data_IF_587520301217
#
_entry.id   IF_587520301217
#
_cell.length_a   1.000
_cell.length_b   1.000
_cell.length_c   1.000
_cell.angle_alpha   90.00
_cell.angle_beta   90.00
_cell.angle_gamma   90.00
#
_symmetry.space_group_name_H-M   'P 1'
#
loop_
_entity.id
_entity.type
_entity.pdbx_description
1 polymer ?
#
# COMPACT_ATOMS: atom_id res chain seq x y z
N UNK A 1 3.90 26.60 18.07
CA UNK A 1 4.28 25.27 18.10
C UNK A 1 4.25 24.69 16.58
N UNK A 2 5.23 23.83 16.48
CA UNK A 2 5.60 23.60 14.85
C UNK A 2 4.41 22.51 14.92
N UNK A 3 4.21 22.31 13.31
CA UNK A 3 2.65 21.17 13.11
C UNK A 3 3.38 19.78 12.69
N UNK A 4 2.94 18.68 13.27
CA UNK A 4 3.23 17.89 13.48
C UNK A 4 1.96 16.71 12.51
N UNK A 5 2.44 15.73 12.10
CA UNK A 5 0.76 14.98 11.19
C UNK A 5 1.47 13.28 11.67
N UNK A 6 0.52 13.06 12.26
CA UNK A 6 0.16 10.75 12.47
C UNK A 6 -0.64 10.71 11.41
N UNK A 7 -0.23 9.95 10.57
CA UNK A 7 -0.84 8.92 9.45
C UNK A 7 -1.24 7.86 9.99
N UNK A 8 -2.41 7.33 10.30
CA UNK A 8 -2.88 6.50 11.14
C UNK A 8 -3.59 5.17 9.60
N UNK A 9 -2.93 4.36 8.63
CA UNK A 9 -3.46 3.62 7.72
C UNK A 9 -4.47 2.51 7.86
N UNK A 10 -4.75 2.13 7.67
CA UNK A 10 -5.76 0.42 7.41
C UNK A 10 -6.01 -0.01 6.60
N UNK A 11 -4.95 -1.06 6.26
CA UNK A 11 -4.81 -1.63 5.08
C UNK A 11 -6.64 -2.72 4.77
N UNK A 12 -6.79 -2.17 3.61
CA UNK A 12 -8.42 -2.63 2.94
C UNK A 12 -9.37 -2.40 3.51
N UNK A 13 -9.79 -1.08 4.57
CA UNK A 13 -10.66 -0.55 5.49
C UNK A 13 -11.84 -0.42 4.81
N UNK A 14 -13.10 -1.04 4.69
CA UNK A 14 -13.74 -0.79 3.38
C UNK A 14 -15.10 0.41 4.33
N UNK A 15 -15.19 1.85 3.93
CA UNK A 15 -15.71 2.69 4.83
C UNK A 15 -17.02 2.64 5.39
N UNK A 16 -17.79 1.87 4.51
CA UNK A 16 -19.26 0.93 5.17
C UNK A 16 -19.29 0.32 6.66
N UNK A 17 -17.98 -0.35 6.84
CA UNK A 17 -17.48 -0.90 7.88
C UNK A 17 -17.29 -0.60 8.87
N UNK A 18 -17.12 1.10 8.82
CA UNK A 18 -16.80 2.11 10.31
C UNK A 18 -18.01 2.51 10.32
N UNK A 19 -19.02 1.71 11.37
CA UNK A 19 -20.27 2.69 12.01
C UNK A 19 -19.96 2.50 13.55
N UNK A 20 -21.03 2.46 14.29
CA UNK A 20 -21.34 2.74 15.44
C UNK A 20 -20.79 0.86 16.14
N UNK A 21 -21.70 0.08 15.74
CA UNK A 21 -21.65 -0.80 16.16
C UNK A 21 -20.49 -1.96 15.46
N UNK A 22 -19.92 -1.93 14.53
CA UNK A 22 -18.57 -1.95 14.12
C UNK A 22 -17.15 -1.17 14.79
N UNK A 23 -17.13 -0.23 14.62
CA UNK A 23 -15.69 0.70 15.06
C UNK A 23 -16.56 1.78 15.45
N UNK A 24 -16.91 1.44 16.93
CA UNK A 24 -17.67 2.89 17.64
C UNK A 24 -16.30 4.42 17.48
N UNK A 25 -15.23 3.92 17.74
CA UNK A 25 -14.14 5.21 18.33
C UNK A 25 -13.56 5.67 16.73
N UNK A 26 -13.64 4.79 15.86
CA UNK A 26 -13.37 5.81 14.90
C UNK A 26 -14.62 6.08 14.02
N UNK A 27 -15.83 5.83 14.14
CA UNK A 27 -16.69 6.12 13.55
C UNK A 27 -16.88 7.49 14.47
N UNK A 28 -17.03 7.76 15.92
CA UNK A 28 -16.98 8.91 16.13
C UNK A 28 -15.96 9.87 15.72
N UNK A 29 -14.65 9.50 15.97
CA UNK A 29 -13.75 10.71 14.71
C UNK A 29 -14.16 11.22 13.69
N UNK A 30 -14.42 10.12 12.71
CA UNK A 30 -15.50 10.50 11.45
C UNK A 30 -16.53 11.29 11.71
N UNK A 31 -17.47 10.97 12.52
CA UNK A 31 -18.53 12.15 12.88
C UNK A 31 -18.16 13.38 13.38
N UNK A 32 -17.05 13.35 14.11
CA UNK A 32 -16.58 15.39 14.64
C UNK A 32 -15.56 15.46 14.31
N UNK A 33 -14.90 15.14 13.05
CA UNK A 33 -14.11 16.05 12.49
C UNK A 33 -14.22 15.94 10.64
N UNK A 34 -13.00 16.73 9.99
CA UNK A 34 -13.51 16.37 8.63
C UNK A 34 -13.43 14.77 8.00
N UNK A 35 -14.18 14.68 7.05
CA UNK A 35 -14.83 13.79 6.77
C UNK A 35 -14.15 13.54 4.80
N UNK A 36 -13.95 13.37 4.15
CA UNK A 36 -13.76 13.03 2.85
C UNK A 36 -14.55 12.29 2.27
N UNK A 37 -16.12 12.17 1.94
CA UNK A 37 -17.09 10.89 1.33
C UNK A 37 -16.33 10.63 0.03
N UNK A 38 -16.27 11.16 -1.14
CA UNK A 38 -15.55 11.31 -2.33
C UNK A 38 -14.36 10.38 -2.83
N UNK A 39 -13.18 10.59 -0.96
CA UNK A 39 -12.08 9.50 -1.32
C UNK A 39 -11.97 8.47 -1.79
N UNK A 40 -11.26 8.03 -3.16
CA UNK A 40 -11.56 6.66 -3.65
C UNK A 40 -9.72 6.46 -3.88
N UNK A 41 -9.24 5.39 -3.82
CA UNK A 41 -8.01 4.34 -3.93
C UNK A 41 -7.81 4.79 -5.57
N UNK A 42 -6.49 5.08 -5.65
CA UNK A 42 -6.11 5.26 -7.11
C UNK A 42 -6.45 3.65 -8.14
N UNK A 43 -6.52 3.91 -9.44
CA UNK A 43 -7.09 2.17 -10.25
C UNK A 43 -5.24 2.01 -10.40
N UNK A 44 -4.29 0.55 -10.57
CA UNK A 44 -4.89 -0.45 -9.87
C UNK A 44 -4.82 -0.27 -8.33
N UNK A 45 -6.13 -0.65 -7.57
CA UNK A 45 -6.66 -0.69 -6.21
C UNK A 45 -5.96 -1.31 -5.57
N UNK A 46 -4.61 -1.52 -5.92
CA UNK A 46 -3.84 -2.54 -4.82
C UNK A 46 -2.87 -1.86 -4.00
N UNK A 47 -2.67 -2.38 -2.90
CA UNK A 47 -1.75 -1.80 -1.40
C UNK A 47 -0.68 -1.44 -2.15
N UNK A 48 0.24 -2.17 -2.89
CA UNK A 48 1.88 -1.45 -3.04
C UNK A 48 1.46 -0.38 -4.05
N UNK A 49 0.61 0.04 -4.97
CA UNK A 49 0.23 1.23 -5.84
C UNK A 49 -0.53 1.81 -5.16
N UNK A 50 -1.27 2.27 -4.44
CA UNK A 50 -1.83 3.21 -2.91
C UNK A 50 -0.49 3.70 -2.32
N UNK A 51 0.67 2.54 -1.81
CA UNK A 51 1.04 3.18 -0.73
C UNK A 51 2.13 4.29 -1.74
N UNK A 52 2.94 3.87 -2.87
CA UNK A 52 3.44 4.74 -3.91
C UNK A 52 2.57 5.69 -4.59
N UNK A 53 1.34 5.56 -4.31
CA UNK A 53 0.45 7.20 -4.54
C UNK A 53 0.30 7.89 -3.45
N UNK A 54 0.57 7.31 -2.33
CA UNK A 54 0.70 7.85 -1.06
C UNK A 54 1.87 8.90 -0.39
N UNK A 55 2.89 8.57 -0.62
CA UNK A 55 4.20 8.54 -1.05
C UNK A 55 4.55 9.61 -1.39
N UNK A 56 3.94 9.77 -2.74
CA UNK A 56 4.37 10.40 -4.07
C UNK A 56 3.36 11.50 -4.41
N UNK A 57 1.92 11.23 -4.36
CA UNK A 57 1.22 12.14 -4.15
C UNK A 57 0.83 11.78 -6.03
N UNK A 58 1.48 11.25 -6.58
CA UNK A 58 1.47 11.04 -7.82
C UNK A 58 0.64 9.72 -8.42
N UNK A 59 -0.06 9.74 -9.25
CA UNK A 59 -0.70 8.22 -9.53
C UNK A 59 0.10 7.23 -10.41
N UNK A 60 -0.15 5.68 -10.66
CA UNK A 60 0.38 5.04 -11.03
C UNK A 60 0.25 4.99 -12.95
N UNK A 61 1.49 5.16 -13.32
CA UNK A 61 1.68 5.49 -14.15
C UNK A 61 3.14 5.36 -14.89
N UNK A 62 3.47 5.63 -16.49
CA UNK A 62 4.85 5.85 -16.52
C UNK A 62 4.98 7.32 -16.49
N UNK A 63 6.50 7.74 -15.92
CA UNK A 63 6.97 8.93 -16.02
C UNK A 63 7.43 9.62 -17.49
N UNK A 64 7.30 8.68 -18.19
CA UNK A 64 7.24 9.18 -19.43
C UNK A 64 6.46 9.71 -20.46
N UNK A 65 5.08 9.14 -19.92
CA UNK A 65 4.13 9.61 -21.08
C UNK A 65 3.28 10.41 -21.20
N UNK A 66 3.56 11.64 -20.47
CA UNK A 66 3.28 13.37 -21.26
C UNK A 66 5.10 14.26 -21.28
N UNK A 67 5.59 14.18 -21.99
CA UNK A 67 6.41 15.16 -22.85
C UNK A 67 5.98 16.63 -22.69
N UNK A 68 4.88 16.57 -22.85
CA UNK A 68 3.56 17.71 -23.56
C UNK A 68 3.48 19.05 -22.05
N UNK A 69 2.92 18.42 -21.16
CA UNK A 69 2.31 18.88 -20.19
C UNK A 69 3.30 18.13 -18.97
N UNK A 70 4.22 19.27 -18.63
CA UNK A 70 4.77 18.81 -17.02
C UNK A 70 4.44 18.58 -15.93
N UNK A 71 3.04 18.27 -15.57
CA UNK A 71 2.35 18.07 -14.63
C UNK A 71 1.94 16.77 -13.73
N UNK A 72 2.38 15.78 -15.21
CA UNK A 72 1.90 14.31 -14.66
C UNK A 72 2.91 13.60 -14.74
N UNK A 73 3.55 13.01 -13.97
CA UNK A 73 4.38 12.11 -13.67
C UNK A 73 3.89 11.18 -13.33
N UNK A 74 3.73 10.03 -13.61
CA UNK A 74 3.30 8.84 -12.53
C UNK A 74 4.39 8.33 -11.77
N UNK A 75 3.98 7.70 -10.72
CA UNK A 75 4.95 6.69 -9.89
C UNK A 75 6.00 5.97 -10.14
N UNK A 76 5.30 5.33 -11.59
CA UNK A 76 5.89 3.93 -11.65
C UNK A 76 5.49 2.51 -11.53
N UNK A 77 4.96 2.38 -10.45
CA UNK A 77 4.28 1.76 -9.90
C UNK A 77 2.86 0.90 -9.97
N UNK A 78 2.76 -0.01 -11.14
CA UNK A 78 1.38 -0.11 -11.76
C UNK A 78 0.57 -1.27 -11.42
N UNK A 79 0.91 -2.19 -10.55
CA UNK A 79 0.65 -3.34 -9.51
C UNK A 79 1.72 -3.33 -8.29
N UNK A 80 0.71 -4.77 -8.03
CA UNK A 80 1.60 -5.11 -6.56
C UNK A 80 3.09 -6.62 -7.22
N UNK A 81 2.46 -6.90 -8.74
CA UNK A 81 3.44 -7.35 -9.44
C UNK A 81 2.87 -7.06 -11.28
N UNK A 82 4.11 -6.81 -11.53
CA UNK A 82 3.83 -6.01 -13.10
C UNK A 82 4.72 -6.11 -13.74
N UNK A 83 4.62 -5.97 -15.29
CA UNK A 83 5.45 -6.23 -16.65
C UNK A 83 5.88 -4.49 -16.80
N UNK A 84 7.39 -3.99 -16.66
CA UNK A 84 7.26 -3.25 -16.88
C UNK A 84 8.25 -2.95 -18.36
N UNK A 85 7.39 -2.87 -19.23
CA UNK A 85 7.90 -2.61 -20.94
C UNK A 85 9.16 -2.62 -21.31
N UNK A 86 9.54 -1.54 -20.70
CA UNK A 86 11.47 -0.93 -20.66
C UNK A 86 12.06 -2.14 -20.39
N UNK A 87 11.66 -3.13 -19.33
CA UNK A 87 12.62 -4.00 -19.07
C UNK A 87 13.17 -4.70 -19.89
N UNK A 88 14.33 -5.03 -20.55
CA UNK A 88 15.45 -5.92 -20.90
C UNK A 88 15.51 -7.18 -20.00
N UNK A 89 14.68 -7.23 -19.25
CA UNK A 89 14.69 -8.47 -17.72
C UNK A 89 13.05 -8.97 -18.37
N UNK A 90 13.33 -10.06 -19.00
CA UNK A 90 12.09 -10.52 -19.09
C UNK A 90 11.45 -11.48 -18.08
N UNK A 91 11.25 -11.01 -16.94
CA UNK A 91 10.61 -11.28 -15.56
C UNK A 91 9.69 -9.95 -14.96
N UNK A 92 8.50 -10.17 -14.72
CA UNK A 92 7.88 -9.15 -13.95
C UNK A 92 8.59 -8.59 -12.97
N UNK A 93 8.58 -7.43 -12.07
CA UNK A 93 8.40 -6.95 -11.03
C UNK A 93 7.94 -7.32 -9.82
N UNK A 94 7.91 -8.00 -9.14
CA UNK A 94 7.50 -8.64 -8.04
C UNK A 94 8.00 -7.24 -6.52
N UNK A 95 6.90 -6.31 -6.32
CA UNK A 95 7.67 -5.63 -5.40
C UNK A 95 7.51 -5.93 -3.73
N UNK A 96 7.13 -7.20 -3.80
CA UNK A 96 7.25 -7.94 -2.10
C UNK A 96 8.33 -8.83 -2.19
N UNK A 97 9.00 -8.76 -3.31
CA UNK A 97 10.20 -9.40 -3.27
C UNK A 97 11.80 -8.24 -3.14
N UNK A 98 12.43 -8.19 -2.37
CA UNK A 98 13.76 -7.34 -2.05
C UNK A 98 14.65 -7.31 -2.78
N UNK A 99 15.10 -8.48 -3.62
CA UNK A 99 15.77 -8.94 -4.42
C UNK A 99 15.64 -8.23 -5.74
N UNK A 100 14.55 -8.75 -6.17
CA UNK A 100 14.27 -7.94 -7.63
C UNK A 100 14.07 -6.46 -7.16
N UNK A 101 13.20 -5.76 -6.17
CA UNK A 101 13.20 -4.71 -5.89
C UNK A 101 14.41 -3.94 -5.94
N UNK A 102 15.90 -4.27 -5.46
CA UNK A 102 16.94 -3.81 -5.67
C UNK A 102 17.70 -3.63 -6.78
N UNK A 103 17.43 -5.00 -7.52
CA UNK A 103 17.80 -5.04 -9.10
C UNK A 103 17.09 -3.96 -9.52
N UNK A 104 15.56 -3.93 -9.70
CA UNK A 104 15.07 -2.84 -10.17
C UNK A 104 15.64 -1.27 -9.95
N UNK A 105 15.91 -0.84 -8.74
CA UNK A 105 16.39 0.03 -8.32
C UNK A 105 18.11 0.33 -9.11
N UNK A 106 18.56 -0.77 -8.94
CA UNK A 106 19.92 -0.64 -9.72
C UNK A 106 20.27 -0.62 -10.99
N UNK A 107 19.10 -0.72 -11.67
CA UNK A 107 18.80 -0.60 -13.63
C UNK A 107 18.44 0.58 -13.47
N UNK A 108 16.48 0.76 -12.66
CA UNK A 108 16.04 2.27 -13.22
C UNK A 108 16.99 3.20 -12.34
N UNK A 109 17.86 3.29 -11.56
CA UNK A 109 18.46 4.35 -10.76
C UNK A 109 17.09 4.60 -9.82
N UNK A 110 16.06 4.12 -9.93
CA UNK A 110 14.72 4.44 -8.66
C UNK A 110 13.32 3.73 -9.25
N UNK A 111 12.46 2.59 -8.09
CA UNK A 111 11.37 2.25 -8.30
C UNK A 111 10.28 2.88 -8.39
N UNK A 112 9.97 4.45 -7.33
CA UNK A 112 8.97 5.02 -7.44
C UNK A 112 9.73 6.25 -7.95
N UNK A 113 9.07 6.65 -9.44
CA UNK A 113 9.53 7.20 -10.44
C UNK A 113 9.35 9.13 -10.01
N UNK A 114 8.49 9.36 -9.01
CA UNK A 114 8.50 10.60 -9.00
C UNK A 114 9.06 10.85 -7.05
N UNK A 115 8.84 12.10 -6.98
CA UNK A 115 9.62 12.35 -6.00
C UNK A 115 8.60 11.84 -4.63
N UNK A 116 9.06 11.59 -3.98
CA UNK A 116 8.35 11.12 -2.60
C UNK A 116 8.67 11.36 -0.92
N UNK A 117 7.86 11.32 -0.40
CA UNK A 117 7.75 12.07 1.16
C UNK A 117 9.12 12.42 2.10
N UNK A 118 9.96 10.68 1.53
CA UNK A 118 11.11 11.15 2.20
C UNK A 118 11.94 11.75 1.48
N UNK A 119 12.15 11.98 -0.04
CA UNK A 119 12.87 12.76 -0.09
C UNK A 119 12.24 14.56 0.89
N UNK A 120 11.09 14.94 0.07
CA UNK A 120 10.79 16.11 0.50
C UNK A 120 10.62 16.26 2.09
N UNK A 121 10.70 15.40 3.02
CA UNK A 121 10.87 15.68 4.55
C UNK A 121 12.62 15.68 4.39
N UNK A 122 13.40 15.42 3.37
CA UNK A 122 14.64 15.25 3.94
C UNK A 122 15.38 16.83 3.57
N UNK A 123 14.74 17.33 2.37
CA UNK A 123 15.32 18.21 1.62
C UNK A 123 14.74 19.54 2.70
N UNK A 124 13.55 19.42 3.67
CA UNK A 124 13.00 20.43 4.26
C UNK A 124 13.71 20.15 5.56
N UNK A 125 14.71 19.37 6.12
CA UNK A 125 15.25 19.23 7.24
C UNK A 125 14.35 18.72 8.63
N UNK A 126 13.10 17.95 8.15
CA UNK A 126 12.54 17.30 8.68
C UNK A 126 12.45 15.83 8.44
N UNK A 127 12.04 15.33 9.91
CA UNK A 127 11.97 14.27 10.26
C UNK A 127 10.69 13.00 9.91
N UNK A 128 10.96 11.88 9.10
CA UNK A 128 10.25 11.27 8.81
C UNK A 128 10.43 10.00 9.49
N UNK A 129 9.28 9.24 9.57
CA UNK A 129 9.48 8.33 10.95
C UNK A 129 7.90 7.06 10.38
N UNK A 130 7.98 5.79 9.98
CA UNK A 130 7.10 4.82 9.44
C UNK A 130 7.37 3.85 10.21
N UNK A 131 6.41 2.90 10.92
CA UNK A 131 5.61 2.16 11.61
C UNK A 131 4.96 1.23 10.97
N UNK A 132 5.25 -0.10 10.84
CA UNK A 132 4.34 -0.67 9.95
C UNK A 132 3.98 -1.95 10.43
N UNK A 133 2.53 -2.88 10.39
CA UNK A 133 2.57 -4.36 10.17
C UNK A 133 2.02 -4.76 8.75
N UNK A 134 2.35 -4.03 7.79
CA UNK A 134 2.75 -4.07 6.57
C UNK A 134 3.76 -5.19 6.19
N UNK A 135 3.41 -6.05 4.53
CA UNK A 135 4.20 -7.10 4.20
C UNK A 135 5.90 -6.40 3.63
N UNK A 136 7.05 -6.97 3.73
CA UNK A 136 8.29 -6.16 3.36
C UNK A 136 8.30 -5.10 2.34
N UNK A 137 7.33 -5.41 1.38
CA UNK A 137 7.64 -4.20 0.26
C UNK A 137 6.61 -3.06 0.15
N UNK A 138 5.83 -3.12 1.45
CA UNK A 138 4.93 -2.05 1.98
C UNK A 138 6.35 -1.34 2.38
N UNK A 139 7.03 -1.76 3.32
CA UNK A 139 7.80 -1.41 4.45
C UNK A 139 8.73 -0.93 3.55
N UNK A 140 9.17 -1.46 2.86
CA UNK A 140 10.04 -0.73 1.49
C UNK A 140 9.73 0.44 0.65
N UNK A 141 8.64 0.31 0.14
CA UNK A 141 7.91 1.69 -0.60
C UNK A 141 7.49 2.85 0.22
N UNK A 142 6.96 2.76 1.53
CA UNK A 142 6.65 3.29 2.33
C UNK A 142 7.68 4.75 2.46
N UNK A 143 9.04 4.06 2.53
CA UNK A 143 10.20 4.98 2.70
C UNK A 143 11.80 3.97 1.95
N UNK A 144 11.87 4.43 0.48
CA UNK A 144 13.09 3.53 0.10
C UNK A 144 14.41 4.83 0.37
N UNK A 145 14.33 5.45 1.22
CA UNK A 145 15.19 6.11 0.91
C UNK A 145 15.84 6.30 2.53
N UNK A 146 15.00 5.53 3.39
CA UNK A 146 15.43 5.92 4.74
C UNK A 146 16.83 5.69 5.39
N UNK A 147 17.77 5.04 4.83
CA UNK A 147 18.98 4.21 5.47
C UNK A 147 20.32 6.02 4.73
N UNK A 148 19.67 6.14 3.87
CA UNK A 148 20.33 7.31 3.04
C UNK A 148 19.74 8.72 3.50
N UNK A 149 18.87 8.79 4.10
CA UNK A 149 18.42 10.27 4.83
C UNK A 149 18.41 10.18 6.44
N UNK A 150 18.71 9.00 6.96
CA UNK A 150 18.76 8.93 8.31
C UNK A 150 17.38 8.67 9.06
N UNK A 151 16.31 7.95 8.16
CA UNK A 151 14.94 8.03 8.48
C UNK A 151 14.35 6.52 9.19
N UNK A 152 13.65 7.04 10.34
CA UNK A 152 12.87 5.41 10.60
C UNK A 152 12.26 4.78 10.36
N UNK A 153 12.25 3.57 9.69
CA UNK A 153 11.66 2.61 9.45
C UNK A 153 11.49 1.26 10.18
N UNK A 154 10.35 1.43 10.87
CA UNK A 154 10.24 0.33 12.00
C UNK A 154 8.98 -1.35 11.09
N UNK A 155 9.44 -2.40 10.83
CA UNK A 155 8.73 -3.25 10.58
C UNK A 155 8.86 -4.11 11.16
N UNK A 156 7.55 -5.24 11.46
CA UNK A 156 7.48 -6.58 12.19
C UNK A 156 8.04 -7.67 11.48
N UNK A 157 8.31 -7.60 10.50
CA UNK A 157 9.53 -8.49 9.45
C UNK A 157 10.78 -8.67 9.61
N UNK A 158 11.44 -7.57 11.08
CA UNK A 158 12.46 -8.20 11.49
C UNK A 158 13.19 -7.01 11.18
N UNK A 159 14.81 -7.03 11.89
CA UNK A 159 15.88 -5.95 11.57
C UNK A 159 16.14 -5.69 10.07
N UNK A 160 16.74 -6.97 9.30
CA UNK A 160 16.83 -6.78 8.15
C UNK A 160 15.47 -5.64 7.07
N UNK A 161 14.78 -5.37 7.68
CA UNK A 161 13.93 -4.91 7.27
C UNK A 161 13.54 -3.37 7.91
N UNK A 162 14.04 -3.42 8.70
CA UNK A 162 13.70 -1.90 9.75
C UNK A 162 14.99 -1.34 8.97
N UNK A 163 15.02 0.19 9.22
CA UNK A 163 16.36 0.96 8.84
C UNK A 163 17.28 1.31 9.78
N UNK A 164 18.39 1.76 9.42
CA UNK A 164 19.53 2.02 10.22
C UNK A 164 19.47 2.54 11.50
N UNK A 165 18.87 3.53 11.52
CA UNK A 165 18.18 4.74 12.25
C UNK A 165 17.18 4.26 13.28
N UNK A 166 16.43 3.17 12.94
CA UNK A 166 16.16 2.27 13.91
C UNK A 166 17.22 1.24 15.12
N UNK A 167 17.27 1.47 16.41
CA UNK A 167 17.50 0.54 17.32
C UNK A 167 16.37 -0.54 17.86
N UNK A 168 16.50 -1.58 16.80
CA UNK A 168 15.61 -2.80 16.86
C UNK A 168 15.68 -3.40 18.27
N UNK A 169 17.24 -3.87 18.36
CA UNK A 169 17.37 -4.73 19.61
C UNK A 169 16.99 -4.10 20.94
N UNK A 170 17.02 -2.75 21.00
CA UNK A 170 16.51 -1.95 22.22
C UNK A 170 15.58 -1.78 22.24
N UNK A 171 14.33 -2.01 20.98
CA UNK A 171 13.01 -2.41 20.82
C UNK A 171 12.27 -3.76 21.22
N UNK A 172 13.27 -4.34 20.86
CA UNK A 172 13.31 -6.20 21.44
C UNK A 172 13.03 -6.51 22.79
N UNK A 173 14.43 -5.70 23.36
CA UNK A 173 14.39 -5.94 24.80
C UNK A 173 13.07 -5.37 25.63
N UNK A 174 12.70 -4.00 25.27
CA UNK A 174 12.04 -3.09 26.17
C UNK A 174 10.24 -3.64 26.18
N UNK A 175 10.22 -3.68 24.78
CA UNK A 175 8.47 -4.02 24.21
C UNK A 175 8.43 -5.75 24.42
N UNK A 176 9.99 -6.65 24.14
CA UNK A 176 9.54 -7.72 24.22
C UNK A 176 9.38 -8.52 22.66
N UNK A 177 9.84 -9.45 21.94
CA UNK A 177 9.75 -10.17 21.00
C UNK A 177 8.49 -10.10 19.96
N UNK A 178 8.84 -9.67 18.36
CA UNK A 178 7.65 -9.52 17.69
C UNK A 178 6.96 -10.36 17.81
N UNK A 179 5.44 -10.26 18.34
CA UNK A 179 4.44 -11.70 18.13
C UNK A 179 4.38 -12.22 17.03
N UNK A 180 4.32 -13.61 16.94
CA UNK A 180 4.34 -14.69 15.58
C UNK A 180 2.60 -13.80 15.00
N UNK A 181 2.79 -13.80 13.79
CA UNK A 181 1.31 -13.65 13.05
C UNK A 181 0.58 -14.47 12.94
N UNK A 182 -0.57 -14.26 13.17
CA UNK A 182 -1.96 -14.92 12.97
C UNK A 182 -3.18 -14.54 12.21
N UNK A 183 -3.94 -14.97 12.02
CA UNK A 183 -5.54 -14.61 11.73
C UNK A 183 -6.51 -14.74 12.40
N UNK A 184 -7.14 -13.55 12.79
CA UNK A 184 -6.54 -12.33 12.33
C UNK A 184 -5.48 -11.84 13.45
N UNK A 185 -4.16 -10.54 12.99
CA UNK A 185 -3.49 -10.52 13.11
C UNK A 185 -3.51 -9.36 14.85
N UNK A 186 -4.15 -9.85 15.18
CA UNK A 186 -4.56 -8.84 16.34
C UNK A 186 -3.22 -8.73 17.61
N UNK A 187 -2.58 -9.83 17.97
CA UNK A 187 -1.49 -9.50 18.81
C UNK A 187 -0.53 -8.73 17.93
N UNK A 188 -0.44 -8.81 16.94
CA UNK A 188 0.88 -7.90 16.71
C UNK A 188 0.40 -6.33 15.91
N UNK A 189 -1.10 -6.57 15.77
CA UNK A 189 -1.58 -5.12 15.95
C UNK A 189 -1.67 -4.39 17.23
N UNK A 190 -1.96 -5.02 18.64
CA UNK A 190 -1.39 -4.57 19.74
C UNK A 190 -0.39 -4.22 19.78
N UNK A 191 0.97 -4.81 19.71
CA UNK A 191 2.50 -4.68 19.68
C UNK A 191 2.47 -3.51 19.17
N UNK A 192 2.24 -3.27 17.72
CA UNK A 192 2.81 -2.09 17.35
C UNK A 192 1.88 -1.03 17.77
N UNK A 193 0.94 -0.87 17.84
CA UNK A 193 0.16 0.24 18.79
C UNK A 193 0.76 0.54 19.91
N UNK A 194 1.47 -0.37 21.06
CA UNK A 194 2.32 -0.11 22.16
C UNK A 194 3.87 0.10 21.71
N UNK A 195 4.32 -0.06 20.41
CA UNK A 195 5.36 0.98 20.22
C UNK A 195 5.22 2.65 19.75
N UNK A 196 4.48 2.73 18.71
CA UNK A 196 3.49 3.48 18.10
C UNK A 196 3.52 4.73 19.65
N UNK A 197 2.63 4.22 20.37
CA UNK A 197 2.24 5.32 21.42
C UNK A 197 3.49 5.21 22.70
N UNK A 198 4.49 4.83 22.75
CA UNK A 198 5.26 4.01 24.08
C UNK A 198 7.00 4.90 23.42
N UNK A 199 7.26 4.25 22.22
CA UNK A 199 8.34 4.25 21.44
C UNK A 199 8.05 5.93 20.77
N UNK A 200 7.87 5.53 19.81
CA UNK A 200 7.75 6.30 18.13
C UNK A 200 7.10 8.06 18.81
N UNK A 201 5.87 8.05 19.30
CA UNK A 201 5.42 9.35 19.61
C UNK A 201 5.59 9.85 20.85
N UNK A 202 6.45 9.28 21.50
CA UNK A 202 6.94 9.65 22.83
C UNK A 202 8.33 10.33 22.98
N UNK A 203 9.11 9.86 22.06
CA UNK A 203 10.32 10.22 21.55
C UNK A 203 10.39 11.38 20.81
N UNK A 204 8.87 11.94 20.18
CA UNK A 204 8.54 13.75 19.60
C UNK A 204 9.65 13.31 18.34
N UNK A 205 10.47 12.90 18.35
CA UNK A 205 11.56 13.34 17.12
C UNK A 205 10.83 13.19 15.67
N UNK A 206 9.98 12.72 15.49
CA UNK A 206 9.30 13.02 14.03
C UNK A 206 8.26 14.39 14.16
N UNK A 207 8.58 14.37 12.45
CA UNK A 207 7.16 15.72 12.28
C UNK A 207 6.22 14.88 11.37
N UNK A 208 6.41 13.70 10.79
CA UNK A 208 5.64 13.17 10.19
C UNK A 208 5.77 11.54 10.60
N UNK A 209 4.53 11.09 11.24
CA UNK A 209 4.55 9.38 11.38
C UNK A 209 3.64 9.07 10.83
N UNK A 210 3.74 8.02 10.00
CA UNK A 210 3.23 6.96 9.74
C UNK A 210 3.33 5.65 10.17
N UNK A 211 1.52 5.23 10.42
CA UNK A 211 1.41 4.01 11.15
C UNK A 211 0.67 3.45 10.07
N UNK A 212 1.27 2.02 9.61
CA UNK A 212 0.52 1.27 8.70
C UNK A 212 0.33 -0.23 9.26
N UNK A 213 -1.53 -0.58 9.59
CA UNK A 213 -2.02 -1.54 9.83
C UNK A 213 -2.32 -2.34 8.73
N UNK A 214 -1.78 -4.00 8.59
CA UNK A 214 -2.11 -4.73 7.62
C UNK A 214 -3.65 -5.05 8.05
N UNK A 215 -4.19 -4.90 8.61
CA UNK A 215 -5.39 -5.30 8.95
C UNK A 215 -6.39 -4.40 8.53
N UNK A 216 -7.78 -4.44 8.04
CA UNK A 216 -8.19 -5.41 8.29
C UNK A 216 -8.08 -6.76 6.65
N UNK A 217 -6.99 -5.92 5.84
CA UNK A 217 -6.48 -6.43 4.62
C UNK A 217 -6.15 -8.04 4.65
N UNK A 218 -5.77 -8.60 5.72
CA UNK A 218 -4.73 -9.54 5.89
C UNK A 218 -6.15 -10.46 6.48
N UNK A 219 -6.88 -10.55 7.45
CA UNK A 219 -8.01 -10.91 7.31
C UNK A 219 -9.04 -11.25 6.73
N UNK A 220 -9.22 -10.58 5.96
CA UNK A 220 -10.52 -10.57 4.98
C UNK A 220 -9.73 -11.74 3.95
N UNK A 221 -8.34 -11.38 3.00
CA UNK A 221 -7.92 -12.26 2.40
C UNK A 221 -7.79 -13.87 2.78
N UNK A 222 -7.88 -13.85 3.90
CA UNK A 222 -7.06 -15.57 4.81
C UNK A 222 -8.72 -16.09 4.97
N UNK A 223 -9.63 -15.15 6.00
CA UNK A 223 -10.73 -15.55 6.62
C UNK A 223 -12.15 -15.44 6.02
N UNK A 224 -11.87 -14.47 4.44
CA UNK A 224 -13.05 -13.62 4.33
C UNK A 224 -13.96 -12.90 5.21
N UNK A 225 -14.50 -11.75 4.30
CA UNK A 225 -15.23 -10.37 5.08
C UNK A 225 -16.34 -11.27 5.77
N UNK A 226 -16.82 -10.30 6.98
CA UNK A 226 -17.61 -10.78 7.77
C UNK A 226 -17.50 -12.45 8.41
N UNK A 227 -16.01 -12.99 8.36
CA UNK A 227 -15.85 -13.75 9.20
C UNK A 227 -15.72 -13.68 10.73
N UNK A 228 -16.08 -14.32 11.77
CA UNK A 228 -15.80 -13.76 13.33
C UNK A 228 -14.51 -13.42 13.10
N UNK A 229 -13.27 -13.95 12.26
CA UNK A 229 -12.09 -13.92 12.42
C UNK A 229 -11.62 -12.00 12.23
N UNK A 230 -12.25 -11.87 10.63
CA UNK A 230 -11.83 -10.59 10.45
C UNK A 230 -12.87 -9.46 11.10
N UNK A 231 -14.08 -9.63 12.08
CA UNK A 231 -14.69 -9.16 12.59
C UNK A 231 -13.70 -8.77 13.69
N UNK A 232 -13.18 -10.29 14.30
CA UNK A 232 -12.25 -9.60 15.56
C UNK A 232 -10.71 -9.01 15.45
N UNK A 233 -10.66 -8.48 14.42
CA UNK A 233 -9.85 -8.02 13.42
C UNK A 233 -9.68 -6.31 13.21
N UNK A 234 -11.48 -6.10 13.14
CA UNK A 234 -11.83 -4.67 12.86
C UNK A 234 -12.06 -4.25 14.50
N UNK A 235 -12.63 -4.78 15.02
CA UNK A 235 -12.82 -4.46 17.02
C UNK A 235 -11.52 -4.58 17.24
N UNK A 236 -10.20 -5.50 17.15
CA UNK A 236 -9.05 -4.79 17.56
C UNK A 236 -8.59 -3.58 17.04
N UNK A 237 -8.81 -3.41 15.67
CA UNK A 237 -8.37 -1.98 15.13
C UNK A 237 -9.02 -0.69 15.71
N UNK A 238 -9.93 -1.08 15.89
CA UNK A 238 -11.08 0.16 16.75
C UNK A 238 -10.56 0.59 18.16
N UNK A 239 -10.36 -0.78 18.65
CA UNK A 239 -9.51 -0.56 20.25
C UNK A 239 -8.35 0.07 20.26
N UNK A 240 -7.94 -0.25 19.19
CA UNK A 240 -6.34 0.46 18.78
C UNK A 240 -6.32 1.67 18.64
N UNK A 241 -7.43 1.77 17.53
CA UNK A 241 -7.61 3.49 17.50
C UNK A 241 -7.98 4.24 18.30
N UNK A 242 -9.02 3.79 19.55
CA UNK A 242 -9.12 4.57 20.45
C UNK A 242 -8.24 4.56 21.31
N UNK A 243 -7.56 4.07 21.75
CA UNK A 243 -6.13 4.58 22.53
C UNK A 243 -5.12 5.57 21.67
N UNK A 244 -4.69 5.86 20.11
CA UNK A 244 -4.23 6.63 19.48
C UNK A 244 -5.44 7.69 19.93
N UNK A 245 -6.51 7.84 19.70
CA UNK A 245 -7.20 9.04 19.55
C UNK A 245 -7.35 9.81 21.11
N UNK A 246 -6.97 8.47 21.95
CA UNK A 246 -6.90 9.37 23.96
C UNK A 246 -5.66 9.68 24.08
N UNK A 247 -4.43 9.10 23.25
CA UNK A 247 -3.33 9.84 23.21
C UNK A 247 -3.34 10.93 22.71
N UNK A 248 -3.74 11.21 21.16
CA UNK A 248 -4.14 12.73 20.78
C UNK A 248 -4.83 13.34 21.06
N UNK A 249 -5.92 13.22 21.67
CA UNK A 249 -6.67 14.18 22.58
C UNK A 249 -6.47 14.67 23.45
N UNK A 250 -5.07 14.37 24.63
CA UNK A 250 -4.82 14.28 25.57
C UNK A 250 -3.14 15.49 25.78
N UNK A 251 -2.37 14.67 24.99
CA UNK A 251 -0.75 15.01 24.48
C UNK A 251 -1.14 15.76 23.36
N UNK A 252 -1.46 14.86 22.53
CA UNK A 252 -1.23 15.01 20.97
C UNK A 252 -1.49 15.97 20.17
N UNK A 253 -2.36 16.71 20.44
CA UNK A 253 -2.83 18.08 19.50
C UNK A 253 -1.99 19.58 20.50
N UNK A 254 -1.95 19.41 21.95
CA UNK A 254 -0.99 20.52 22.59
C UNK A 254 -0.31 20.65 21.91
N UNK A 255 0.72 19.22 21.91
CA UNK A 255 1.92 19.05 21.21
C UNK A 255 2.43 18.99 19.76
N UNK A 256 1.15 19.30 18.88
CA UNK A 256 0.71 19.68 17.81
C UNK A 256 0.57 19.03 16.57
N UNK A 257 -0.07 17.91 17.16
CA UNK A 257 0.21 16.73 16.10
C UNK A 257 -1.18 16.92 15.36
N UNK A 258 -1.60 17.27 13.97
CA UNK A 258 -2.89 16.24 13.58
C UNK A 258 -3.21 15.41 13.17
N UNK A 259 -3.86 14.34 13.27
CA UNK A 259 -4.15 13.09 13.02
C UNK A 259 -5.22 12.90 11.96
N UNK A 260 -4.66 11.65 10.79
CA UNK A 260 -5.06 11.70 9.39
C UNK A 260 -5.44 10.27 9.56
N UNK A 261 -6.19 9.87 9.25
CA UNK A 261 -6.88 8.44 8.91
C UNK A 261 -7.35 8.07 7.50
N UNK A 262 -6.91 7.19 6.99
CA UNK A 262 -7.31 7.08 5.58
C UNK A 262 -6.78 5.28 5.58
N UNK A 263 -7.61 4.67 4.70
CA UNK A 263 -7.47 3.28 3.97
C UNK A 263 -7.01 3.42 2.45
N UNK A 264 -6.10 2.23 2.14
CA UNK A 264 -5.53 2.34 0.67
C UNK A 264 -6.35 1.77 -0.36
N UNK A 265 -7.06 1.13 0.31
CA UNK A 265 -8.09 0.26 -0.51
C UNK A 265 -9.33 -0.53 -0.07
N UNK A 266 -10.26 -0.73 -0.51
CA UNK A 266 -11.18 -2.06 -0.22
C UNK A 266 -11.27 -3.03 -0.54
N UNK A 267 -11.73 -4.05 0.16
CA UNK A 267 -12.04 -5.48 -0.56
C UNK A 267 -13.89 -5.75 -0.52
N UNK A 268 -13.96 -6.40 -1.62
CA UNK A 268 -15.51 -7.36 -1.77
C UNK A 268 -14.93 -8.70 -2.24
N UNK A 269 -16.02 -9.56 -1.56
CA UNK A 269 -16.16 -11.22 -2.08
C UNK A 269 -16.17 -11.30 -3.53
N UNK A 270 -15.88 -12.22 -4.07
CA UNK A 270 -15.49 -12.49 -5.85
C UNK A 270 -16.44 -13.79 -5.73
N UNK A 271 -17.49 -13.61 -6.43
CA UNK A 271 -18.37 -14.79 -6.79
C UNK A 271 -17.97 -15.68 -7.86
N UNK A 272 -17.43 -14.82 -8.68
CA UNK A 272 -16.41 -15.86 -9.81
C UNK A 272 -14.52 -15.57 -10.07
N UNK A 273 -14.10 -16.01 -10.56
CA UNK A 273 -12.52 -15.83 -11.32
C UNK A 273 -13.08 -16.30 -12.80
N UNK A 274 -12.49 -15.32 -13.70
CA UNK A 274 -12.48 -15.35 -15.06
C UNK A 274 -10.86 -15.66 -15.58
N UNK A 275 -10.92 -16.42 -16.12
CA UNK A 275 -9.43 -16.92 -16.61
C UNK A 275 -9.09 -15.86 -18.18
N UNK A 276 -8.96 -14.72 -18.31
CA UNK A 276 -8.64 -14.02 -19.12
C UNK A 276 -7.49 -14.13 -19.86
N UNK A 277 -6.71 -15.26 -19.51
CA UNK A 277 -5.36 -15.61 -20.79
C UNK A 277 -6.21 -16.79 -21.26
N UNK A 278 -6.76 -17.49 -21.09
CA UNK A 278 -7.39 -19.04 -21.91
C UNK A 278 -8.42 -17.88 -22.58
N UNK A 279 -8.93 -17.34 -22.19
CA UNK A 279 -10.05 -16.58 -23.18
C UNK A 279 -9.18 -15.91 -24.12
N UNK A 280 -8.36 -15.18 -23.72
CA UNK A 280 -7.20 -14.82 -25.08
C UNK A 280 -6.96 -15.84 -26.29
N UNK A 281 -6.13 -16.86 -25.69
CA UNK A 281 -5.15 -17.98 -26.23
C UNK A 281 -6.46 -18.26 -27.15
N UNK A 282 -7.98 -18.74 -27.01
CA UNK A 282 -9.15 -19.36 -27.47
C UNK A 282 -9.37 -17.95 -28.31
N UNK A 283 -9.27 -16.90 -28.31
CA UNK A 283 -9.33 -16.51 -29.83
C UNK A 283 -8.62 -16.08 -30.18
N UNK A 284 -7.51 -16.47 -30.55
CA UNK A 284 -6.06 -15.86 -31.54
C UNK A 284 -5.33 -15.18 -31.17
N UNK A 285 -4.82 -14.91 -29.73
CA UNK A 285 -3.76 -13.78 -29.70
C UNK A 285 -3.14 -14.87 -28.90
N UNK A 286 -1.52 -14.24 -28.96
CA UNK A 286 -0.23 -15.16 -28.66
C UNK A 286 -0.05 -14.37 -27.66
N UNK A 287 -0.73 -14.78 -26.39
CA UNK A 287 -0.04 -14.23 -24.72
C UNK A 287 1.29 -15.29 -24.20
N UNK A 288 1.46 -14.80 -23.32
CA UNK A 288 2.39 -15.21 -22.35
C UNK A 288 2.66 -14.30 -21.19
N UNK A 289 3.52 -15.25 -20.48
CA UNK A 289 3.63 -14.93 -18.71
C UNK A 289 4.44 -13.54 -19.01
N UNK A 290 5.01 -13.38 -20.29
CA UNK A 290 6.27 -12.51 -20.24
C UNK A 290 6.34 -12.14 -21.67
N UNK A 291 6.89 -11.11 -22.06
CA UNK A 291 7.21 -10.84 -24.03
C UNK A 291 8.23 -11.94 -24.19
N UNK A 292 8.19 -12.96 -24.85
CA UNK A 292 9.68 -13.74 -25.26
C UNK A 292 9.47 -14.12 -26.81
N UNK A 293 9.74 -14.91 -27.51
CA UNK A 293 9.87 -15.11 -28.91
C UNK A 293 8.34 -16.05 -29.17
N UNK A 294 7.82 -15.47 -29.97
CA UNK A 294 6.33 -16.18 -30.12
C UNK A 294 5.54 -15.70 -29.50
N UNK A 295 5.44 -14.75 -28.57
CA UNK A 295 4.52 -14.11 -27.79
C UNK A 295 4.34 -12.32 -27.97
N UNK A 296 3.17 -11.86 -28.09
CA UNK A 296 3.13 -10.48 -28.62
C UNK A 296 2.19 -9.82 -27.34
N UNK A 297 1.99 -10.24 -26.57
CA UNK A 297 0.79 -10.17 -25.70
C UNK A 297 1.65 -11.18 -24.20
N UNK A 298 1.71 -10.48 -22.86
CA UNK A 298 2.29 -10.50 -22.03
C UNK A 298 1.41 -10.23 -21.14
N UNK A 299 0.56 -11.12 -19.77
CA UNK A 299 -0.27 -11.05 -19.40
C UNK A 299 -0.10 -11.57 -17.66
N UNK A 300 0.22 -10.06 -16.89
CA UNK A 300 0.33 -10.91 -15.45
C UNK A 300 -1.40 -11.02 -14.76
N UNK A 301 -0.83 -11.73 -14.19
CA UNK A 301 -2.43 -12.13 -13.62
C UNK A 301 -2.50 -11.55 -12.14
N UNK A 302 -3.10 -10.68 -11.59
CA UNK A 302 -3.18 -10.38 -10.12
C UNK A 302 -4.89 -10.14 -10.17
N UNK A 303 -4.97 -9.78 -8.85
CA UNK A 303 -6.20 -8.75 -8.55
C UNK A 303 -6.65 -7.94 -9.48
N UNK A 304 -6.32 -7.38 -10.07
CA UNK A 304 -5.95 -6.25 -11.69
C UNK A 304 -5.25 -6.81 -12.42
N UNK A 305 -5.61 -7.86 -13.83
CA UNK A 305 -4.99 -8.33 -14.23
C UNK A 305 -3.87 -6.97 -15.32
N UNK A 306 -2.72 -7.18 -16.01
CA UNK A 306 -2.18 -6.41 -16.40
C UNK A 306 -1.73 -7.10 -17.76
N UNK A 307 -2.00 -6.33 -18.83
CA UNK A 307 -1.90 -7.06 -20.34
C UNK A 307 -1.05 -5.43 -20.94
N UNK A 308 0.50 -6.35 -21.23
CA UNK A 308 1.16 -5.92 -21.79
C UNK A 308 1.57 -5.96 -23.80
N UNK A 309 1.40 -4.92 -24.22
CA UNK A 309 1.65 -5.67 -25.88
C UNK A 309 3.08 -5.25 -26.56
N UNK A 310 3.94 -5.82 -27.31
CA UNK A 310 4.82 -5.86 -27.46
C UNK A 310 4.83 -4.83 -28.18
N UNK A 311 5.84 -3.74 -28.61
CA UNK A 311 6.32 -2.58 -29.12
C UNK A 311 5.36 -1.85 -28.98
N UNK A 312 4.30 -1.34 -28.31
CA UNK A 312 3.25 -0.38 -28.17
C UNK A 312 2.20 -0.76 -29.12
N UNK A 313 2.14 -1.90 -30.06
CA UNK A 313 1.76 -1.40 -30.93
C UNK A 313 -0.27 -1.60 -30.71
N UNK A 314 -0.29 -0.37 -31.29
CA UNK A 314 -1.60 0.36 -31.25
C UNK A 314 -2.75 -0.27 -31.69
N UNK A 315 -2.53 -1.14 -32.50
CA UNK A 315 -3.78 -1.15 -33.48
C UNK A 315 -4.11 -3.19 -32.42
N UNK A 316 -3.06 -3.97 -31.92
CA UNK A 316 -3.16 -4.63 -31.06
C UNK A 316 -3.99 -4.57 -30.07
N UNK A 317 -3.62 -3.63 -29.32
CA UNK A 317 -4.28 -3.09 -28.34
C UNK A 317 -5.34 -2.88 -28.47
N UNK A 318 -6.20 -1.78 -29.07
CA UNK A 318 -7.58 -1.55 -30.09
C UNK A 318 -8.26 -3.84 -30.11
N UNK A 319 -7.73 -4.14 -30.59
CA UNK A 319 -8.46 -5.43 -31.09
C UNK A 319 -8.58 -6.25 -29.64
N UNK A 320 -7.57 -5.98 -28.48
CA UNK A 320 -7.77 -6.77 -27.20
C UNK A 320 -8.95 -6.17 -26.29
N UNK A 321 -8.99 -4.66 -26.30
CA UNK A 321 -9.76 -3.99 -26.29
C UNK A 321 -11.43 -4.13 -26.58
N UNK A 322 -11.67 -4.02 -27.62
CA UNK A 322 -12.87 -4.51 -28.39
C UNK A 322 -13.15 -5.98 -28.21
N UNK A 323 -12.27 -7.44 -28.10
CA UNK A 323 -12.33 -8.41 -27.69
C UNK A 323 -12.77 -8.45 -26.08
N UNK A 324 -12.19 -7.91 -25.30
CA UNK A 324 -12.76 -7.84 -23.95
C UNK A 324 -13.56 -6.87 -22.94
N UNK A 325 -14.24 -5.86 -24.57
CA UNK A 325 -15.63 -5.70 -24.27
C UNK A 325 -17.16 -5.97 -24.69
N UNK A 326 -16.68 -6.73 -25.20
CA UNK A 326 -18.09 -7.46 -25.62
C UNK A 326 -17.96 -9.09 -24.91
N UNK A 327 -16.76 -9.34 -24.18
CA UNK A 327 -16.98 -10.61 -23.72
C UNK A 327 -17.87 -10.09 -22.31
N UNK A 328 -18.86 -11.21 -22.10
CA UNK A 328 -19.87 -11.65 -20.80
C UNK A 328 -19.11 -11.10 -19.02
N UNK A 329 -17.38 -10.74 -19.47
CA UNK A 329 -16.94 -10.52 -18.54
C UNK A 329 -17.05 -9.56 -17.46
N UNK A 330 -17.75 -8.72 -18.54
CA UNK A 330 -17.91 -6.91 -17.95
C UNK A 330 -19.33 -7.19 -17.36
N UNK A 331 -20.31 -8.05 -17.23
CA UNK A 331 -21.81 -7.86 -16.40
C UNK A 331 -21.35 -6.69 -15.49
N UNK A 332 -22.14 -5.70 -15.18
CA UNK A 332 -22.30 -4.49 -14.31
C UNK A 332 -22.57 -5.29 -13.10
N UNK A 333 -21.39 -5.14 -12.36
CA UNK A 333 -21.98 -5.59 -10.77
C UNK A 333 -23.17 -4.81 -10.19
N UNK A 334 -24.23 -5.60 -10.92
CA UNK A 334 -25.72 -4.67 -10.28
C UNK A 334 -25.69 -4.66 -8.89
N UNK A 335 -25.92 -3.93 -8.04
CA UNK A 335 -26.30 -3.08 -6.91
C UNK A 335 -25.60 -4.18 -5.29
#
# INVERSE_FOLDING_TARGET
>A
MKDKFLFCLFDGLRRDIVRQDTMPNLSAFREGWVDFPNSSSAFPSETRVQVSSFVTGAFPGDAQSDLKNQAAFGHGVMANVFFDPNQSIGAPLDTSNLEKMEKAEKYYGRIQKSVNLSEIMASAGKEYSVLTTGKIGNAKLLNLNANKFNQEVFSIWGSDICSEAVDFEMIVERFGPIPKQDFPNNAVTEYATNLLLDCFLKSGSADLQVMWYNEPDLSFHYRGIGSPESLSSIACLDKCFGRILDWWSKDGRKDGWHLIVASDHAQISVAKQIDVFSELETAGFKVGAGLSEGNDIALKRSYSGQITVRDRDELLVREILQFLQVQPLHAPLHE
#
